data_IF_364394302048
#
_entry.id   IF_364394302048
#
_cell.length_a   1.000
_cell.length_b   1.000
_cell.length_c   1.000
_cell.angle_alpha   90.00
_cell.angle_beta   90.00
_cell.angle_gamma   90.00
#
_symmetry.space_group_name_H-M   'P 1'
#
loop_
_entity.id
_entity.type
_entity.pdbx_description
1 polymer ?
#
# COMPACT_ATOMS: atom_id res chain seq x y z
N UNK A 1 2.96 7.13 29.01
CA UNK A 1 3.68 7.09 27.39
C UNK A 1 2.93 8.26 26.85
N UNK A 2 3.71 9.13 26.17
CA UNK A 2 3.26 10.35 25.54
C UNK A 2 3.16 10.23 23.79
N UNK A 3 2.25 10.59 23.24
CA UNK A 3 2.48 10.82 22.09
C UNK A 3 3.83 11.17 20.98
N UNK A 4 4.49 11.50 21.97
CA UNK A 4 5.98 11.24 20.71
C UNK A 4 6.76 10.13 21.03
N UNK A 5 6.43 8.77 22.14
CA UNK A 5 6.72 7.34 21.74
C UNK A 5 5.98 7.07 20.23
N UNK A 6 5.22 8.09 19.54
CA UNK A 6 4.50 7.19 18.42
C UNK A 6 5.82 8.11 16.81
N UNK A 7 6.46 9.26 17.12
CA UNK A 7 7.39 9.62 16.75
C UNK A 7 8.60 9.36 16.42
N UNK A 8 9.29 8.63 15.88
CA UNK A 8 10.93 7.80 15.81
C UNK A 8 11.74 8.89 16.26
N UNK A 9 11.89 10.07 17.42
CA UNK A 9 12.79 11.12 16.94
C UNK A 9 14.11 10.29 16.78
N UNK A 10 15.03 9.07 16.74
CA UNK A 10 16.10 9.25 15.92
C UNK A 10 15.74 9.23 14.93
N UNK A 11 15.07 9.00 13.97
CA UNK A 11 14.58 9.53 12.46
C UNK A 11 15.25 10.74 11.55
N UNK A 12 16.54 10.72 11.80
CA UNK A 12 16.59 12.22 11.28
C UNK A 12 16.65 12.65 9.92
N UNK A 13 16.74 13.42 9.59
CA UNK A 13 16.50 13.70 8.03
C UNK A 13 17.63 13.58 7.05
N UNK A 14 18.99 12.81 7.53
CA UNK A 14 20.02 12.16 7.13
C UNK A 14 19.56 10.79 6.51
N UNK A 15 19.44 10.09 7.80
CA UNK A 15 18.54 8.76 8.25
C UNK A 15 17.15 8.44 6.96
N UNK A 16 16.46 8.94 6.52
CA UNK A 16 15.13 9.70 5.92
C UNK A 16 15.61 9.43 4.46
N UNK A 17 16.91 10.47 4.27
CA UNK A 17 17.37 10.70 2.76
C UNK A 17 18.00 9.33 2.47
N UNK A 18 18.54 8.59 3.11
CA UNK A 18 19.44 7.04 2.89
C UNK A 18 18.63 6.70 2.52
N UNK A 19 17.20 6.03 3.36
CA UNK A 19 15.98 5.18 3.40
C UNK A 19 15.65 5.48 1.86
N UNK A 20 15.49 6.31 1.90
CA UNK A 20 14.70 7.65 0.35
C UNK A 20 15.68 6.79 -0.94
N UNK A 21 17.32 6.56 -0.72
CA UNK A 21 17.91 6.62 -1.81
C UNK A 21 17.81 4.50 -1.59
N UNK A 22 17.82 4.40 -0.90
CA UNK A 22 17.85 2.95 -0.62
C UNK A 22 16.51 2.24 -1.44
N UNK A 23 15.21 3.07 -0.89
CA UNK A 23 14.34 2.91 -1.62
C UNK A 23 14.25 3.00 -2.85
N UNK A 24 14.67 4.12 -3.46
CA UNK A 24 15.20 4.03 -4.99
C UNK A 24 15.62 3.41 -5.47
N UNK A 25 16.66 2.69 -5.35
CA UNK A 25 17.86 1.49 -5.73
C UNK A 25 16.58 0.08 -5.60
N UNK A 26 15.55 -0.07 -4.66
CA UNK A 26 14.84 -1.46 -4.62
C UNK A 26 13.78 -0.95 -5.57
N UNK A 27 12.96 0.29 -5.76
CA UNK A 27 12.28 0.21 -6.70
C UNK A 27 12.69 0.41 -8.32
N UNK A 28 14.01 0.87 -8.64
CA UNK A 28 14.80 0.78 -9.87
C UNK A 28 15.14 -0.80 -10.21
N UNK A 29 15.41 -1.57 -9.26
CA UNK A 29 15.64 -3.29 -9.45
C UNK A 29 14.47 -3.96 -10.00
N UNK A 30 13.10 -3.11 -8.94
CA UNK A 30 11.68 -4.07 -9.74
C UNK A 30 11.80 -3.90 -11.12
N UNK A 31 11.92 -2.06 -11.26
CA UNK A 31 11.63 -1.56 -13.07
C UNK A 31 12.61 -2.15 -13.85
N UNK A 32 13.98 -2.77 -13.96
CA UNK A 32 14.26 -3.58 -14.59
C UNK A 32 14.48 -4.56 -14.88
N UNK A 33 13.75 -5.44 -13.44
CA UNK A 33 13.19 -6.56 -13.61
C UNK A 33 12.18 -6.58 -14.78
N UNK A 34 11.45 -5.92 -14.65
CA UNK A 34 9.73 -5.63 -14.90
C UNK A 34 10.51 -5.44 -16.87
N UNK A 35 11.67 -4.42 -16.80
CA UNK A 35 12.03 -4.42 -18.76
C UNK A 35 12.28 -5.28 -18.94
N UNK A 36 13.24 -6.35 -18.10
CA UNK A 36 14.24 -7.37 -18.60
C UNK A 36 12.97 -8.37 -19.22
N UNK A 37 11.90 -8.80 -18.23
CA UNK A 37 10.68 -9.80 -18.45
C UNK A 37 10.06 -8.95 -19.87
N UNK A 38 9.77 -7.91 -20.12
CA UNK A 38 8.97 -7.08 -21.63
C UNK A 38 10.37 -7.25 -22.71
N UNK A 39 11.59 -7.37 -22.65
CA UNK A 39 12.62 -7.72 -23.58
C UNK A 39 12.63 -8.97 -23.86
N UNK A 40 12.81 -10.06 -22.97
CA UNK A 40 12.43 -11.58 -23.14
C UNK A 40 11.22 -11.90 -23.65
N UNK A 41 10.08 -11.51 -23.66
CA UNK A 41 8.46 -11.73 -24.24
C UNK A 41 8.62 -10.96 -25.67
N UNK A 42 9.41 -9.75 -26.00
CA UNK A 42 9.52 -8.98 -26.97
C UNK A 42 10.36 -9.90 -27.94
N UNK A 43 11.02 -10.58 -27.67
CA UNK A 43 11.96 -11.20 -28.67
C UNK A 43 11.39 -12.18 -28.99
N UNK A 44 10.03 -12.96 -28.85
CA UNK A 44 9.28 -13.86 -29.53
C UNK A 44 8.53 -13.09 -30.42
N UNK A 45 8.84 -11.60 -30.91
CA UNK A 45 8.17 -11.18 -31.81
C UNK A 45 8.72 -10.79 -32.99
N UNK A 46 7.74 -10.52 -34.03
CA UNK A 46 8.66 -10.16 -35.45
C UNK A 46 9.56 -8.83 -35.09
N UNK A 47 10.83 -8.64 -35.79
CA UNK A 47 11.64 -7.40 -35.25
C UNK A 47 10.94 -5.88 -35.30
N UNK A 48 10.28 -5.69 -36.88
CA UNK A 48 9.25 -4.64 -36.82
C UNK A 48 8.60 -3.79 -35.49
N UNK A 49 7.84 -4.52 -35.10
CA UNK A 49 6.83 -4.40 -34.44
C UNK A 49 7.52 -4.67 -32.72
N UNK A 50 8.75 -5.13 -32.82
CA UNK A 50 9.44 -5.17 -30.87
C UNK A 50 9.41 -4.34 -30.24
N UNK A 51 10.22 -3.19 -30.95
CA UNK A 51 10.27 -2.09 -30.07
C UNK A 51 8.96 -1.34 -29.80
N UNK A 52 8.18 -1.28 -30.45
CA UNK A 52 6.56 -0.62 -30.30
C UNK A 52 5.83 -1.63 -28.87
N UNK A 53 5.65 -2.71 -29.44
CA UNK A 53 4.82 -3.51 -28.28
C UNK A 53 6.30 -3.70 -27.02
N UNK A 54 7.34 -3.35 -26.88
CA UNK A 54 8.35 -3.71 -25.79
C UNK A 54 8.07 -2.18 -25.12
N UNK A 55 7.75 -1.19 -25.32
CA UNK A 55 7.44 0.02 -25.07
C UNK A 55 5.78 0.10 -24.30
N UNK A 56 5.31 -0.20 -25.44
CA UNK A 56 3.83 -0.29 -25.02
C UNK A 56 3.27 -1.71 -23.28
N UNK A 57 4.06 -2.41 -23.81
CA UNK A 57 3.80 -3.67 -22.39
C UNK A 57 4.70 -3.13 -21.61
N UNK A 58 5.94 -2.87 -21.28
CA UNK A 58 6.45 -2.25 -20.20
C UNK A 58 6.02 -1.25 -19.12
N UNK A 59 5.41 0.14 -20.19
CA UNK A 59 4.46 0.85 -19.98
C UNK A 59 3.34 0.77 -18.94
N UNK A 60 2.46 -0.37 -19.47
CA UNK A 60 1.51 -0.96 -19.01
C UNK A 60 2.07 -1.63 -17.50
N UNK A 61 2.82 -3.00 -17.60
CA UNK A 61 3.36 -3.24 -16.33
C UNK A 61 4.01 -2.25 -15.01
N UNK A 62 4.40 -1.15 -15.45
CA UNK A 62 4.86 -0.18 -14.96
C UNK A 62 4.03 0.51 -14.16
N UNK A 63 2.95 1.05 -15.01
CA UNK A 63 1.43 1.42 -14.10
C UNK A 63 0.75 0.62 -13.58
N UNK A 64 0.85 -0.99 -13.76
CA UNK A 64 -0.08 -1.85 -13.12
C UNK A 64 1.05 -1.79 -11.44
N UNK A 65 2.31 -1.42 -11.31
CA UNK A 65 3.19 -1.63 -10.49
C UNK A 65 2.60 -0.31 -9.24
N UNK A 66 2.71 0.40 -10.37
CA UNK A 66 2.55 1.72 -9.89
C UNK A 66 1.13 1.84 -8.97
N UNK A 67 0.52 1.53 -9.34
CA UNK A 67 -1.31 1.05 -8.62
C UNK A 67 -1.79 0.44 -7.74
N UNK A 68 -0.53 -0.90 -7.76
CA UNK A 68 -0.60 -1.23 -6.54
C UNK A 68 -0.37 -0.88 -5.18
N UNK A 69 0.86 -0.34 -5.93
CA UNK A 69 1.67 0.52 -4.70
C UNK A 69 0.89 1.96 -3.80
N UNK A 70 0.59 2.49 -4.72
CA UNK A 70 -0.74 3.53 -4.39
C UNK A 70 -2.01 2.81 -3.90
N UNK A 71 -2.63 1.86 -4.32
CA UNK A 71 -3.73 1.16 -3.08
C UNK A 71 -3.26 0.65 -2.39
N UNK A 72 -2.39 0.21 -2.16
CA UNK A 72 -1.65 -1.16 -1.43
C UNK A 72 -1.21 0.32 0.07
N UNK A 73 -0.57 1.38 -0.40
CA UNK A 73 -0.58 2.70 0.64
C UNK A 73 -1.70 3.22 1.06
N UNK A 74 -2.81 3.49 0.63
CA UNK A 74 -3.76 4.12 1.18
C UNK A 74 -4.55 2.97 1.67
N UNK A 75 -4.70 1.54 1.31
CA UNK A 75 -5.42 0.98 2.47
C UNK A 75 -4.72 0.67 3.76
N UNK A 76 -3.32 0.46 3.61
CA UNK A 76 -2.45 0.58 4.95
C UNK A 76 -2.41 1.92 5.67
N UNK A 77 -2.63 2.96 5.38
CA UNK A 77 -2.81 4.01 6.33
C UNK A 77 -3.99 4.19 6.86
N UNK A 78 -5.39 3.16 6.42
CA UNK A 78 -6.31 3.43 7.33
C UNK A 78 -6.31 2.12 8.21
N UNK A 79 -5.56 1.44 7.86
CA UNK A 79 -5.12 0.10 8.61
C UNK A 79 -4.22 0.51 10.04
N UNK A 80 -3.36 1.39 9.63
CA UNK A 80 -2.21 1.86 10.70
C UNK A 80 -3.33 2.78 11.63
N UNK A 81 -3.80 3.79 11.17
CA UNK A 81 -4.73 5.00 11.76
C UNK A 81 -5.83 4.19 13.33
N UNK A 82 -6.55 3.21 12.02
CA UNK A 82 -7.37 2.03 13.03
C UNK A 82 -6.36 1.25 14.20
N UNK A 83 -5.33 1.11 13.71
CA UNK A 83 -4.50 0.15 14.81
C UNK A 83 -4.03 0.79 16.19
N UNK A 84 -3.35 2.00 15.49
CA UNK A 84 -3.11 3.27 16.21
C UNK A 84 -3.73 3.34 17.61
N UNK A 85 -5.13 3.78 17.17
CA UNK A 85 -5.78 4.39 18.11
C UNK A 85 -6.60 3.51 18.92
N UNK A 86 -6.94 1.96 18.01
CA UNK A 86 -7.44 1.14 19.47
C UNK A 86 -6.30 0.91 20.17
N UNK A 87 -5.15 0.70 19.42
CA UNK A 87 -3.63 0.48 20.72
C UNK A 87 -3.67 1.32 21.69
N UNK A 88 -3.91 3.07 20.91
CA UNK A 88 -4.58 4.12 22.48
C UNK A 88 -5.60 3.96 23.19
N UNK A 89 -6.90 3.51 22.69
CA UNK A 89 -7.65 3.39 23.60
C UNK A 89 -7.09 1.67 24.59
N UNK A 90 -6.71 0.46 23.90
CA UNK A 90 -6.78 0.10 25.00
C UNK A 90 -5.78 -0.17 25.66
N UNK A 91 -4.13 0.80 25.83
CA UNK A 91 -3.69 1.37 27.14
C UNK A 91 -3.66 2.26 27.94
N UNK A 92 -5.21 2.95 27.71
CA UNK A 92 -5.99 3.58 28.45
C UNK A 92 -6.97 2.95 29.27
N UNK A 93 -7.55 1.85 28.74
CA UNK A 93 -8.71 0.47 29.47
C UNK A 93 -7.61 0.20 30.55
N UNK A 94 -6.47 -0.08 30.07
CA UNK A 94 -5.45 -1.10 31.28
C UNK A 94 -4.74 -0.03 32.29
N UNK A 95 -5.08 1.31 31.92
CA UNK A 95 -4.98 2.47 33.09
C UNK A 95 -3.37 2.68 33.14
N UNK A 96 -2.82 2.22 32.03
CA UNK A 96 -0.71 2.72 31.39
C UNK A 96 -0.72 3.75 31.49
N UNK A 97 -2.10 4.82 30.68
CA UNK A 97 -2.11 6.23 30.30
C UNK A 97 -2.86 7.34 31.34
N UNK A 98 -2.49 7.59 32.24
CA UNK A 98 -3.04 8.60 33.09
C UNK A 98 -2.71 10.03 32.89
N UNK A 99 -3.50 11.01 32.01
CA UNK A 99 -2.86 11.73 31.67
C UNK A 99 -3.90 12.93 30.52
N UNK A 100 -4.80 11.89 30.16
CA UNK A 100 -5.64 12.40 28.66
C UNK A 100 -6.58 13.89 28.56
N UNK A 101 -6.00 14.52 27.96
CA UNK A 101 -6.87 16.05 27.85
C UNK A 101 -8.55 15.41 27.73
N UNK A 102 -9.38 16.35 28.52
CA UNK A 102 -10.35 15.85 28.21
C UNK A 102 -11.43 15.43 26.89
N UNK A 103 -11.29 16.36 26.21
CA UNK A 103 -11.38 15.94 24.63
C UNK A 103 -11.05 14.77 23.89
N UNK A 104 -9.31 14.08 24.74
CA UNK A 104 -9.21 12.54 24.36
C UNK A 104 -10.01 11.59 25.09
N UNK A 105 -10.45 12.12 26.23
CA UNK A 105 -11.14 10.69 27.15
C UNK A 105 -12.65 10.94 26.32
N UNK A 106 -12.87 12.25 25.95
CA UNK A 106 -14.42 12.13 25.47
C UNK A 106 -13.84 11.41 23.99
N UNK A 107 -13.48 11.52 23.25
CA UNK A 107 -12.66 10.45 21.76
C UNK A 107 -12.46 9.40 22.17
N UNK A 108 -11.86 8.71 22.79
CA UNK A 108 -11.77 7.41 23.74
C UNK A 108 -13.23 6.75 24.12
N UNK A 109 -14.20 7.27 24.51
CA UNK A 109 -15.77 7.00 24.96
C UNK A 109 -16.42 6.74 23.44
N UNK A 110 -16.41 7.95 22.61
CA UNK A 110 -16.62 7.62 21.95
C UNK A 110 -16.28 6.72 20.80
N UNK A 111 -14.75 6.78 20.55
CA UNK A 111 -14.38 5.05 19.70
C UNK A 111 -15.09 3.45 20.79
N UNK A 112 -15.47 3.60 22.10
CA UNK A 112 -15.85 2.55 22.48
C UNK A 112 -16.62 2.09 22.17
N UNK A 113 -18.06 3.40 22.06
CA UNK A 113 -19.42 2.69 21.90
C UNK A 113 -19.34 2.63 19.93
N UNK A 114 -18.58 3.54 19.54
CA UNK A 114 -18.66 3.66 17.62
C UNK A 114 -17.67 2.96 16.82
N UNK A 115 -17.06 1.95 17.70
CA UNK A 115 -15.22 1.47 16.67
C UNK A 115 -15.35 0.85 15.37
N UNK A 116 -16.57 0.23 15.36
CA UNK A 116 -17.19 -0.45 14.52
C UNK A 116 -17.73 0.29 13.31
N UNK A 117 -18.25 1.43 13.48
CA UNK A 117 -19.38 2.25 12.66
C UNK A 117 -17.65 3.36 12.51
N UNK A 118 -16.95 3.53 12.96
CA UNK A 118 -15.68 4.85 12.72
C UNK A 118 -14.61 3.39 11.94
N UNK A 119 -14.48 2.34 11.68
CA UNK A 119 -13.76 1.18 11.01
C UNK A 119 -14.60 1.35 9.62
N UNK A 120 -15.85 1.10 9.46
CA UNK A 120 -16.44 1.33 8.27
C UNK A 120 -15.76 2.71 7.15
N UNK A 121 -16.18 3.79 8.31
CA UNK A 121 -16.51 5.29 8.00
C UNK A 121 -15.07 5.23 7.38
N UNK A 122 -13.93 5.04 8.06
CA UNK A 122 -12.35 4.83 7.43
C UNK A 122 -12.24 4.13 6.14
N UNK A 123 -12.83 3.20 6.44
CA UNK A 123 -12.76 2.06 4.75
C UNK A 123 -13.16 3.61 3.69
N UNK A 124 -14.65 3.68 3.79
CA UNK A 124 -15.17 4.42 2.75
C UNK A 124 -14.43 5.48 2.32
N UNK A 125 -13.52 6.40 3.49
CA UNK A 125 -12.67 7.43 3.66
C UNK A 125 -11.71 7.13 2.99
N UNK A 126 -10.64 5.69 2.78
CA UNK A 126 -9.76 5.25 2.37
C UNK A 126 -10.24 5.12 0.40
N UNK A 127 -11.25 4.35 0.22
CA UNK A 127 -11.81 4.37 -0.81
C UNK A 127 -11.75 5.94 -1.70
N UNK A 128 -12.29 7.07 -0.88
CA UNK A 128 -12.04 8.47 -1.48
C UNK A 128 -10.84 8.79 -1.62
N UNK A 129 -10.19 8.82 -0.36
CA UNK A 129 -8.60 9.12 -0.60
C UNK A 129 -7.63 8.32 -1.81
N UNK A 130 -7.94 6.98 -1.75
CA UNK A 130 -7.63 6.44 -3.30
C UNK A 130 -7.88 7.37 -4.50
N UNK A 131 -9.28 7.66 -4.38
CA UNK A 131 -9.99 8.31 -5.86
C UNK A 131 -9.09 9.96 -5.83
N UNK A 132 -9.08 10.38 -4.57
CA UNK A 132 -8.63 11.78 -4.76
C UNK A 132 -6.70 11.51 -5.35
N UNK A 133 -5.75 10.67 -4.62
CA UNK A 133 -4.51 10.56 -4.89
C UNK A 133 -4.30 10.29 -6.25
N UNK A 134 -5.25 9.08 -7.06
CA UNK A 134 -5.35 8.77 -8.62
C UNK A 134 -5.57 9.64 -9.44
N UNK A 135 -6.24 11.03 -8.61
CA UNK A 135 -6.45 12.42 -9.45
C UNK A 135 -5.32 13.53 -9.69
N UNK A 136 -4.89 13.44 -8.36
CA UNK A 136 -3.65 14.92 -8.15
C UNK A 136 -2.54 13.83 -8.33
N UNK A 137 -1.85 12.20 -7.98
CA UNK A 137 -0.37 12.21 -7.87
C UNK A 137 0.20 11.23 -9.30
N UNK A 138 -1.10 10.84 -9.97
CA UNK A 138 -0.75 9.98 -10.93
C UNK A 138 -2.15 9.49 -11.97
N UNK A 139 -2.10 10.83 -13.19
CA UNK A 139 -3.37 10.00 -13.43
C UNK A 139 -2.69 8.81 -14.85
N UNK A 140 -3.38 7.50 -14.21
CA UNK A 140 -2.78 6.56 -14.94
C UNK A 140 -3.69 6.12 -15.97
N UNK A 141 -3.72 7.11 -17.29
CA UNK A 141 -4.39 7.24 -19.00
C UNK A 141 -4.52 5.68 -19.22
N UNK A 142 -3.73 4.62 -18.94
CA UNK A 142 -2.97 3.16 -20.02
C UNK A 142 -3.72 2.37 -19.48
N UNK A 143 -4.05 2.29 -17.98
CA UNK A 143 -4.78 1.20 -17.10
C UNK A 143 -6.39 1.51 -17.57
N UNK A 144 -7.15 0.64 -17.91
CA UNK A 144 -8.38 0.19 -18.28
C UNK A 144 -9.16 0.56 -16.56
N UNK A 145 -10.40 1.00 -16.83
CA UNK A 145 -11.39 1.00 -15.55
C UNK A 145 -11.70 0.07 -14.60
N UNK A 146 -11.58 -1.40 -15.30
CA UNK A 146 -11.87 -2.54 -14.69
C UNK A 146 -9.88 -3.17 -13.85
N UNK A 147 -9.09 -2.87 -15.14
CA UNK A 147 -7.73 -2.97 -14.69
C UNK A 147 -7.30 -2.54 -13.36
N UNK A 148 -7.70 -1.43 -13.06
CA UNK A 148 -7.77 -0.55 -11.68
C UNK A 148 -8.39 -1.02 -10.68
N UNK A 149 -9.52 -1.21 -11.06
CA UNK A 149 -10.46 -1.68 -9.76
C UNK A 149 -9.52 -2.99 -9.86
N UNK A 150 -9.27 -4.25 -10.46
CA UNK A 150 -8.52 -5.23 -10.14
C UNK A 150 -7.27 -5.27 -9.30
N UNK A 151 -6.53 -4.36 -9.71
CA UNK A 151 -5.53 -3.87 -8.69
C UNK A 151 -5.83 -3.66 -7.65
N UNK A 152 -6.72 -2.69 -7.57
CA UNK A 152 -7.18 -1.58 -5.99
C UNK A 152 -7.65 -3.21 -5.23
N UNK A 153 -8.55 -4.05 -5.84
CA UNK A 153 -8.43 -5.04 -4.88
C UNK A 153 -7.34 -6.23 -4.62
N UNK A 154 -6.31 -6.20 -5.50
CA UNK A 154 -5.25 -7.11 -4.97
C UNK A 154 -4.03 -5.88 -4.19
N UNK A 155 -4.85 -4.86 -4.60
CA UNK A 155 -3.86 -3.94 -2.73
C UNK A 155 -4.66 -4.43 -1.34
N UNK A 156 -5.87 -4.46 -1.45
CA UNK A 156 -6.66 -4.74 -0.11
C UNK A 156 -5.98 -6.61 0.41
N UNK A 157 -5.96 -7.31 -0.72
CA UNK A 157 -4.98 -8.30 -0.13
C UNK A 157 -3.59 -8.24 -0.06
N UNK A 158 -3.15 -7.72 -0.97
CA UNK A 158 -1.38 -7.14 -0.16
C UNK A 158 -1.49 -6.69 1.30
N UNK A 159 -2.06 -6.16 1.92
CA UNK A 159 -2.20 -5.52 3.21
C UNK A 159 -2.98 -6.15 4.01
N UNK A 160 -3.92 -7.55 3.71
CA UNK A 160 -4.47 -8.74 4.11
C UNK A 160 -3.36 -9.34 5.15
N UNK A 161 -2.76 -9.60 3.77
CA UNK A 161 -1.11 -10.66 3.87
C UNK A 161 -0.13 -10.20 4.98
N UNK A 162 0.04 -8.61 4.66
CA UNK A 162 0.96 -7.87 5.76
C UNK A 162 -0.07 -7.93 7.23
N UNK A 163 -0.99 -7.57 7.47
CA UNK A 163 -1.90 -7.87 8.54
C UNK A 163 -1.51 -9.13 9.49
N UNK A 164 -1.82 -10.23 8.76
CA UNK A 164 -1.81 -11.62 8.90
C UNK A 164 -0.09 -11.75 9.39
N UNK A 165 0.45 -11.16 8.58
CA UNK A 165 2.50 -11.44 9.18
C UNK A 165 2.47 -10.67 10.40
N UNK A 166 1.96 -9.38 10.41
CA UNK A 166 1.91 -8.73 11.29
C UNK A 166 0.96 -9.18 13.03
N UNK A 167 0.40 -10.14 12.79
CA UNK A 167 -0.48 -10.44 13.75
C UNK A 167 0.34 -12.02 14.02
N UNK A 168 1.26 -12.16 13.71
CA UNK A 168 1.87 -13.49 13.86
C UNK A 168 3.43 -12.34 14.96
N UNK A 169 3.50 -11.90 14.96
CA UNK A 169 4.61 -11.34 15.29
C UNK A 169 4.23 -10.24 16.28
N UNK A 170 3.40 -9.59 16.21
CA UNK A 170 2.89 -8.76 17.15
C UNK A 170 1.71 -8.65 18.37
N UNK A 171 1.09 -8.14 18.41
CA UNK A 171 -0.25 -8.40 19.83
C UNK A 171 -1.60 -8.49 18.85
N UNK A 172 -1.46 -9.70 18.50
CA UNK A 172 -2.55 -10.38 17.50
C UNK A 172 -3.95 -9.79 17.43
N UNK A 173 -4.37 -9.55 18.88
CA UNK A 173 -5.99 -8.95 19.17
C UNK A 173 -6.37 -7.11 18.57
N UNK A 174 -5.15 -6.95 17.98
CA UNK A 174 -5.53 -5.75 17.78
C UNK A 174 -5.97 -5.36 15.70
N UNK A 175 -5.38 -6.69 15.16
CA UNK A 175 -5.22 -6.95 13.53
C UNK A 175 -6.07 -7.50 13.28
N UNK A 176 -6.81 -8.86 14.07
CA UNK A 176 -8.14 -9.28 13.71
C UNK A 176 -9.28 -8.48 13.08
N UNK A 177 -9.57 -7.51 13.89
CA UNK A 177 -10.98 -6.48 13.07
C UNK A 177 -10.28 -6.50 11.73
N UNK A 178 -9.79 -5.45 11.75
CA UNK A 178 -9.80 -4.95 10.32
C UNK A 178 -9.35 -5.72 9.62
N UNK A 179 -8.74 -7.09 9.11
CA UNK A 179 -8.77 -8.17 8.41
C UNK A 179 -10.14 -8.68 7.72
N UNK A 180 -10.39 -8.81 9.27
CA UNK A 180 -11.96 -9.20 8.35
C UNK A 180 -13.12 -8.15 7.60
N UNK A 181 -12.82 -7.04 8.14
CA UNK A 181 -13.67 -6.40 7.82
C UNK A 181 -13.02 -5.55 6.04
N UNK A 182 -11.51 -6.13 5.89
CA UNK A 182 -11.37 -5.96 4.43
C UNK A 182 -11.44 -7.44 3.38
N UNK A 183 -11.74 -8.35 4.00
CA UNK A 183 -11.71 -9.77 3.54
C UNK A 183 -13.72 -9.52 3.17
N UNK A 184 -14.39 -9.27 4.02
CA UNK A 184 -15.64 -8.71 4.02
C UNK A 184 -16.36 -7.84 3.04
N UNK A 185 -15.68 -6.96 2.75
CA UNK A 185 -15.54 -5.61 1.74
C UNK A 185 -15.26 -6.10 0.42
N UNK A 186 -13.60 -7.45 0.71
CA UNK A 186 -13.57 -8.07 -0.94
C UNK A 186 -14.59 -8.99 -1.30
N UNK A 187 -15.33 -9.77 -0.16
CA UNK A 187 -16.24 -10.91 -0.51
C UNK A 187 -17.31 -9.66 -1.24
N UNK A 188 -17.99 -8.99 -0.07
CA UNK A 188 -18.82 -7.97 -1.32
C UNK A 188 -18.76 -6.96 -2.30
N UNK A 189 -17.48 -7.17 -2.75
CA UNK A 189 -17.21 -6.71 -4.21
C UNK A 189 -17.16 -7.81 -5.11
N UNK A 190 -16.77 -9.32 -4.55
CA UNK A 190 -16.84 -10.17 -5.70
C UNK A 190 -18.40 -10.14 -5.97
N UNK A 191 -19.14 -10.61 -4.38
CA UNK A 191 -20.49 -11.17 -4.79
C UNK A 191 -21.42 -9.74 -5.23
N UNK A 192 -21.03 -8.39 -5.59
CA UNK A 192 -21.94 -7.26 -5.53
C UNK A 192 -21.60 -7.31 -7.30
N UNK A 193 -20.02 -7.46 -7.83
CA UNK A 193 -19.79 -7.24 -9.26
C UNK A 193 -20.22 -8.56 -10.30
N UNK A 194 -20.80 -9.38 -9.25
CA UNK A 194 -21.27 -10.99 -10.30
C UNK A 194 -22.30 -11.18 -9.86
N UNK A 195 -23.32 -10.82 -11.41
CA UNK A 195 -24.89 -11.53 -11.52
C UNK A 195 -24.45 -12.90 -12.28
N UNK A 196 -23.10 -13.07 -12.17
CA UNK A 196 -22.98 -14.24 -13.25
C UNK A 196 -22.09 -14.68 -13.13
N UNK A 197 -21.92 -16.36 -12.73
CA UNK A 197 -20.72 -17.04 -11.90
C UNK A 197 -19.71 -16.89 -13.40
N UNK A 198 -20.17 -16.64 -14.69
CA UNK A 198 -19.08 -16.19 -15.67
C UNK A 198 -18.26 -15.66 -15.49
N UNK A 199 -18.84 -13.96 -14.89
CA UNK A 199 -18.17 -13.13 -14.64
C UNK A 199 -17.22 -12.88 -13.50
N UNK A 200 -17.66 -13.79 -12.35
CA UNK A 200 -16.90 -14.38 -11.45
C UNK A 200 -15.75 -15.10 -11.48
N UNK A 201 -15.96 -15.89 -12.75
CA UNK A 201 -14.45 -16.47 -13.02
C UNK A 201 -13.57 -15.83 -14.07
N UNK A 202 -14.23 -15.01 -14.70
CA UNK A 202 -13.31 -13.84 -15.30
C UNK A 202 -12.59 -13.06 -14.54
N UNK A 203 -13.30 -12.73 -13.30
CA UNK A 203 -12.44 -11.53 -12.07
C UNK A 203 -11.29 -12.14 -11.43
N UNK A 204 -11.98 -13.67 -11.62
CA UNK A 204 -10.62 -14.32 -10.53
C UNK A 204 -9.39 -14.18 -11.26
N UNK A 205 -9.71 -14.86 -12.69
CA UNK A 205 -8.50 -15.37 -13.60
C UNK A 205 -7.68 -13.69 -13.50
N UNK A 206 -8.19 -12.91 -13.91
CA UNK A 206 -7.89 -11.52 -13.95
C UNK A 206 -6.79 -11.12 -12.33
N UNK A 207 -6.99 -11.45 -11.21
CA UNK A 207 -6.86 -11.30 -10.21
C UNK A 207 -5.40 -12.05 -9.86
N UNK A 208 -5.65 -13.86 -10.67
CA UNK A 208 -3.99 -14.15 -10.92
C UNK A 208 -3.10 -14.20 -11.86
N UNK A 209 -3.40 -13.46 -12.72
CA UNK A 209 -2.93 -12.51 -13.66
C UNK A 209 -1.99 -11.96 -13.38
N UNK A 210 -2.56 -10.86 -12.26
CA UNK A 210 -1.73 -9.78 -11.68
C UNK A 210 -1.41 -9.88 -10.59
N UNK A 211 -1.18 -11.65 -9.94
CA UNK A 211 -0.59 -11.94 -8.66
C UNK A 211 0.37 -11.78 -8.98
N UNK A 212 1.94 -11.70 -9.75
CA UNK A 212 3.12 -11.67 -9.82
C UNK A 212 3.32 -9.74 -9.09
N UNK A 213 2.32 -9.08 -9.92
CA UNK A 213 2.76 -7.39 -8.88
C UNK A 213 1.96 -7.55 -7.44
N UNK A 214 1.71 -8.44 -6.88
CA UNK A 214 1.13 -8.32 -5.63
C UNK A 214 2.70 -9.31 -4.77
N UNK A 215 3.25 -10.26 -5.29
CA UNK A 215 4.07 -10.94 -4.50
C UNK A 215 5.36 -9.91 -4.84
N UNK A 216 5.86 -8.96 -6.08
CA UNK A 216 6.72 -7.78 -6.54
C UNK A 216 6.80 -7.29 -5.33
N UNK A 217 5.56 -7.02 -4.75
CA UNK A 217 5.26 -5.41 -3.93
C UNK A 217 5.38 -5.76 -2.57
N UNK A 218 5.25 -7.16 -2.41
CA UNK A 218 4.66 -8.04 -1.05
C UNK A 218 6.45 -8.43 -0.93
N UNK A 219 7.32 -8.66 -1.53
CA UNK A 219 9.10 -8.43 -1.65
C UNK A 219 9.84 -7.00 -1.24
N UNK A 220 9.20 -6.36 -1.72
CA UNK A 220 9.77 -5.09 -1.80
C UNK A 220 9.74 -4.02 -0.35
N UNK A 221 8.48 -4.88 0.03
CA UNK A 221 8.05 -4.25 1.35
C UNK A 221 9.04 -5.12 2.08
N UNK A 222 8.82 -6.64 2.37
CA UNK A 222 9.64 -7.21 3.09
C UNK A 222 10.98 -6.36 3.14
N UNK A 223 11.83 -6.52 1.97
CA UNK A 223 12.69 -6.04 2.04
C UNK A 223 13.19 -4.08 2.41
N UNK A 224 12.42 -3.55 2.29
CA UNK A 224 12.53 -2.39 2.80
C UNK A 224 12.28 -2.35 4.07
N UNK A 225 11.07 -3.10 5.24
CA UNK A 225 10.60 -2.79 6.50
C UNK A 225 11.87 -3.72 6.99
N UNK A 226 12.42 -5.09 6.51
CA UNK A 226 13.30 -5.55 6.63
C UNK A 226 14.79 -4.87 7.41
N UNK A 227 15.20 -4.51 5.91
CA UNK A 227 15.87 -3.19 6.16
C UNK A 227 16.17 -2.26 7.25
N UNK A 228 14.72 -1.67 7.49
CA UNK A 228 14.46 -0.53 8.38
C UNK A 228 14.07 -0.73 9.83
N UNK A 229 14.02 -2.19 9.81
CA UNK A 229 14.14 -2.28 11.39
C UNK A 229 15.68 -2.76 11.09
N UNK A 230 16.21 -3.71 10.91
CA UNK A 230 17.59 -3.88 10.95
C UNK A 230 18.64 -3.00 11.32
N UNK A 231 18.32 -1.90 10.66
CA UNK A 231 18.90 -0.56 10.43
C UNK A 231 18.55 0.42 11.93
N UNK A 232 17.91 -0.29 12.82
CA UNK A 232 17.00 0.32 13.89
C UNK A 232 16.07 1.93 13.58
N UNK A 233 16.00 2.21 12.18
CA UNK A 233 14.67 3.47 11.46
C UNK A 233 13.40 3.03 12.16
N UNK A 234 13.15 1.89 11.99
CA UNK A 234 11.97 1.27 12.76
C UNK A 234 11.75 1.28 14.19
N UNK A 235 10.62 1.40 14.40
CA UNK A 235 10.51 0.94 16.31
C UNK A 235 10.29 -0.37 16.30
N UNK A 236 10.50 -1.43 17.08
CA UNK A 236 10.52 -2.79 17.21
C UNK A 236 9.54 -3.52 18.21
N UNK A 237 8.98 -2.66 19.32
CA UNK A 237 8.05 -3.33 20.32
C UNK A 237 6.99 -3.33 20.19
N UNK A 238 6.32 -1.78 19.69
CA UNK A 238 4.75 -1.82 19.42
C UNK A 238 4.20 -1.17 17.97
N UNK A 239 5.45 -0.69 17.12
CA UNK A 239 4.95 -0.06 15.96
C UNK A 239 5.10 -0.87 14.48
N UNK A 240 5.53 -1.63 14.83
CA UNK A 240 5.99 -2.50 13.07
C UNK A 240 4.52 -2.25 12.14
N UNK A 241 3.63 -2.18 12.26
CA UNK A 241 2.63 -1.23 11.20
C UNK A 241 2.99 -0.24 11.15
N UNK A 242 3.38 0.49 11.97
CA UNK A 242 3.85 2.00 11.74
C UNK A 242 5.23 1.79 10.64
N UNK A 243 6.21 0.96 11.46
CA UNK A 243 7.50 0.87 10.51
C UNK A 243 6.81 0.52 8.90
N UNK A 244 6.13 -0.19 8.95
CA UNK A 244 5.76 -0.78 7.39
C UNK A 244 5.00 0.29 6.90
N UNK A 245 4.20 1.02 7.37
CA UNK A 245 3.51 1.85 6.72
C UNK A 245 4.73 3.12 6.10
N UNK A 246 5.34 3.38 6.90
CA UNK A 246 6.89 4.16 6.53
C UNK A 246 6.98 3.98 5.47
N UNK A 247 7.40 2.62 5.34
CA UNK A 247 7.90 2.13 3.94
C UNK A 247 7.51 2.09 2.71
N UNK A 248 5.93 1.90 2.82
CA UNK A 248 4.88 2.19 1.78
C UNK A 248 4.98 3.43 1.62
N UNK A 249 5.32 4.92 2.32
CA UNK A 249 5.23 6.20 2.23
C UNK A 249 6.29 6.28 1.38
N UNK A 250 7.59 6.05 1.95
CA UNK A 250 8.65 6.08 1.17
C UNK A 250 8.61 5.67 -0.41
N UNK A 251 7.95 4.69 -0.58
CA UNK A 251 7.54 3.99 -2.50
C UNK A 251 6.71 4.74 -2.83
N UNK A 252 5.94 5.48 -1.93
CA UNK A 252 4.75 6.03 -2.87
C UNK A 252 5.60 7.46 -3.59
N UNK A 253 6.39 8.07 -2.69
CA UNK A 253 7.07 9.49 -3.09
C UNK A 253 8.40 9.25 -3.92
N UNK A 254 8.81 7.91 -3.84
CA UNK A 254 9.33 7.89 -5.02
C UNK A 254 8.94 7.18 -6.29
N UNK A 255 7.50 6.81 -6.27
CA UNK A 255 7.05 6.73 -7.64
C UNK A 255 6.56 8.16 -7.90
N UNK A 256 6.52 8.98 -7.31
CA UNK A 256 5.77 10.17 -7.80
C UNK A 256 7.05 11.08 -8.03
N UNK A 257 8.37 10.75 -7.69
CA UNK A 257 9.31 11.86 -8.49
C UNK A 257 9.70 10.99 -9.51
N UNK A 258 9.34 9.78 -9.90
CA UNK A 258 10.32 8.75 -10.97
C UNK A 258 8.90 9.36 -12.32
N UNK A 259 7.46 9.19 -11.72
CA UNK A 259 6.20 9.68 -12.52
C UNK A 259 6.60 11.19 -12.82
N UNK A 260 7.27 12.05 -12.04
CA UNK A 260 7.75 13.43 -12.47
C UNK A 260 8.44 13.80 -13.26
N UNK A 261 9.68 13.07 -13.38
CA UNK A 261 10.70 13.13 -13.94
C UNK A 261 10.59 12.29 -14.98
N UNK A 262 9.82 11.59 -15.26
CA UNK A 262 9.26 10.65 -16.62
C UNK A 262 8.36 11.87 -17.44
N UNK A 263 7.82 12.25 -16.35
CA UNK A 263 6.91 13.35 -17.30
C UNK A 263 7.34 14.59 -18.14
N UNK A 264 8.58 15.10 -17.30
CA UNK A 264 9.53 16.56 -17.66
C UNK A 264 10.13 15.52 -18.67
N UNK A 265 11.13 14.34 -18.57
CA UNK A 265 11.47 14.16 -19.93
C UNK A 265 11.08 14.14 -21.25
N UNK A 266 9.79 13.86 -21.09
CA UNK A 266 9.12 13.41 -22.13
C UNK A 266 8.32 14.91 -22.75
N UNK A 267 8.04 16.06 -21.91
CA UNK A 267 8.09 17.02 -22.21
C UNK A 267 9.93 17.97 -22.55
N UNK A 268 10.44 17.54 -22.35
CA UNK A 268 11.74 17.71 -23.03
C UNK A 268 12.43 17.43 -24.12
N UNK A 269 11.66 15.80 -24.11
CA UNK A 269 12.01 15.32 -25.58
C UNK A 269 11.17 15.10 -26.92
N UNK A 270 9.88 15.89 -26.94
CA UNK A 270 8.91 16.16 -27.58
C UNK A 270 9.60 17.66 -28.11
N UNK A 271 10.29 17.09 -29.23
CA UNK A 271 11.20 17.78 -30.54
C UNK A 271 10.69 17.66 -31.35
#
# INVERSE_FOLDING_TARGET
MNIEAYFNPDFTLVKKLIFLLMTFVAIGLCVLIIYGISVAIAQRYNEKHRDEYLREDFDVRIHKLFEMIISGTSVMSFSCAYVIINHVYALYEKGVIGGLTEAEATFIQAWADGKDFMLLLLICLSCVINSILDAIIIPLKLLTGEEKATMRMLGMFYVIILLIFLNTIGDGSQYGPVMMYYFGLMIGRFVYFDASFKDFIENIKRVFLNLPYLLTSLALTAVLGGLGFHLGYFLERNYYIVGIFYANLFMLVCIFIIHFAKRIFDFATRK
#
